data_IF_961702756130
#
_entry.id   IF_961702756130
#
_cell.length_a   1.000
_cell.length_b   1.000
_cell.length_c   1.000
_cell.angle_alpha   90.00
_cell.angle_beta   90.00
_cell.angle_gamma   90.00
#
_symmetry.space_group_name_H-M   'P 1'
#
loop_
_entity.id
_entity.type
_entity.pdbx_description
1 polymer ?
#
# COMPACT_ATOMS: atom_id res chain seq x y z
N UNK A 1 3.88 -2.05 -2.12
CA UNK A 1 4.41 -1.36 -3.14
C UNK A 1 4.91 -2.98 -3.93
N UNK A 2 4.24 -2.91 -4.87
CA UNK A 2 4.82 -3.73 -6.06
C UNK A 2 5.96 -2.93 -7.00
N UNK A 3 6.62 -2.32 -6.28
CA UNK A 3 8.22 -1.51 -7.01
C UNK A 3 8.70 -2.56 -7.01
N UNK A 4 9.19 -2.97 -8.45
CA UNK A 4 10.79 -3.76 -8.68
C UNK A 4 12.05 -3.42 -8.04
N UNK A 5 11.84 -3.39 -6.90
CA UNK A 5 12.98 -2.41 -5.90
C UNK A 5 14.22 -3.68 -6.12
N UNK A 6 15.37 -3.01 -6.81
CA UNK A 6 16.66 -3.66 -6.48
C UNK A 6 17.19 -4.28 -5.31
N UNK A 7 17.89 -5.39 -5.72
CA UNK A 7 18.25 -6.12 -4.25
C UNK A 7 18.96 -5.50 -3.06
N UNK A 8 19.48 -4.03 -3.18
CA UNK A 8 19.63 -3.13 -2.39
C UNK A 8 18.43 -2.87 -1.65
N UNK A 9 17.51 -1.80 -2.06
CA UNK A 9 16.46 -1.77 -1.83
C UNK A 9 15.52 -2.77 -1.04
N UNK A 10 15.49 -3.40 -1.72
CA UNK A 10 14.72 -4.73 -0.75
C UNK A 10 14.83 -5.44 0.53
N UNK A 11 16.54 -4.78 0.61
CA UNK A 11 17.02 -5.26 1.76
C UNK A 11 16.82 -4.40 2.98
N UNK A 12 17.19 -3.11 2.55
CA UNK A 12 16.84 -2.34 3.01
C UNK A 12 15.06 -1.46 3.68
N UNK A 13 14.23 -2.23 2.38
CA UNK A 13 12.87 -2.16 3.11
C UNK A 13 12.72 -3.00 4.27
N UNK A 14 13.17 -3.90 4.38
CA UNK A 14 13.49 -5.50 5.54
C UNK A 14 13.40 -4.27 6.67
N UNK A 15 14.65 -4.14 6.89
CA UNK A 15 15.64 -3.15 7.59
C UNK A 15 14.26 -2.29 8.24
N UNK A 16 14.12 -1.25 7.23
CA UNK A 16 13.63 -0.24 7.61
C UNK A 16 12.30 -0.28 8.42
N UNK A 17 11.60 -1.54 7.98
CA UNK A 17 10.23 -2.33 8.51
C UNK A 17 10.39 -2.87 10.13
N UNK A 18 11.55 -3.20 10.10
CA UNK A 18 11.84 -3.41 11.87
C UNK A 18 12.38 -2.67 12.68
N UNK A 19 12.57 -1.17 12.10
CA UNK A 19 13.04 0.21 12.66
C UNK A 19 11.51 0.91 13.40
N UNK A 20 10.86 0.97 12.03
CA UNK A 20 9.20 0.96 12.29
C UNK A 20 8.46 0.23 13.04
N UNK A 21 8.41 -1.21 13.39
CA UNK A 21 8.02 -1.66 14.24
C UNK A 21 8.46 -1.47 16.12
N UNK A 22 9.97 -1.16 15.63
CA UNK A 22 10.49 -0.54 16.80
C UNK A 22 9.87 0.78 17.42
N UNK A 23 9.80 1.55 16.83
CA UNK A 23 9.71 3.29 16.84
C UNK A 23 7.74 3.43 17.08
N UNK A 24 6.80 2.09 16.74
CA UNK A 24 5.33 2.25 16.89
C UNK A 24 5.26 1.08 18.02
N UNK A 25 6.10 0.46 18.84
CA UNK A 25 5.94 -0.67 19.71
C UNK A 25 5.85 -0.18 21.37
N UNK A 26 4.36 0.04 21.52
CA UNK A 26 4.02 0.87 22.25
C UNK A 26 3.54 2.15 22.54
N UNK A 27 3.29 2.45 21.24
CA UNK A 27 2.66 4.03 21.02
C UNK A 27 1.28 3.68 20.85
N UNK A 28 0.48 5.08 21.29
CA UNK A 28 -1.09 5.00 21.20
C UNK A 28 -1.28 5.15 19.84
N UNK A 29 -2.66 5.14 19.62
CA UNK A 29 -3.08 5.37 18.10
C UNK A 29 -2.39 6.76 17.27
N UNK A 30 -2.83 7.45 17.95
CA UNK A 30 -2.39 9.17 17.77
C UNK A 30 -0.75 9.45 17.32
N UNK A 31 0.12 9.03 18.49
CA UNK A 31 1.04 8.69 17.89
C UNK A 31 1.72 8.60 16.95
N UNK A 32 1.13 6.89 16.28
CA UNK A 32 1.25 5.77 15.38
C UNK A 32 0.75 7.27 14.29
N UNK A 33 -0.40 7.65 14.00
CA UNK A 33 -1.17 8.62 13.31
C UNK A 33 -0.37 9.64 12.99
N UNK A 34 0.49 10.62 14.26
CA UNK A 34 1.11 11.42 14.24
C UNK A 34 2.39 11.04 13.26
N UNK A 35 3.45 9.93 13.41
CA UNK A 35 4.54 9.58 13.09
C UNK A 35 4.63 9.29 11.43
N UNK A 36 2.77 8.93 10.82
CA UNK A 36 2.91 8.55 9.80
C UNK A 36 2.65 9.98 8.73
N UNK A 37 2.37 10.89 9.23
CA UNK A 37 1.80 12.47 8.74
C UNK A 37 3.50 12.47 8.62
N UNK A 38 4.09 12.37 9.66
CA UNK A 38 5.59 13.09 9.37
C UNK A 38 6.77 12.45 8.48
N UNK A 39 6.15 11.23 8.34
CA UNK A 39 7.00 10.17 7.26
C UNK A 39 6.49 10.52 5.85
N UNK A 40 4.95 10.95 5.62
CA UNK A 40 4.51 11.51 4.66
C UNK A 40 5.27 12.80 4.30
N UNK A 41 5.60 13.85 5.19
CA UNK A 41 6.28 15.13 4.74
C UNK A 41 7.44 15.09 4.23
N UNK A 42 8.21 14.37 4.75
CA UNK A 42 9.21 13.83 4.60
C UNK A 42 9.30 13.09 3.09
N UNK A 43 8.78 12.40 2.69
CA UNK A 43 8.16 11.86 1.55
C UNK A 43 7.96 12.92 0.17
N UNK A 44 7.42 13.89 0.73
CA UNK A 44 7.07 14.98 0.01
C UNK A 44 8.26 15.92 -0.17
N UNK A 45 8.98 15.85 1.09
CA UNK A 45 10.39 16.35 0.33
C UNK A 45 11.69 16.09 -0.17
N UNK A 46 11.48 14.51 0.13
CA UNK A 46 12.58 14.05 -0.89
C UNK A 46 12.09 13.80 -2.37
N UNK A 47 10.50 13.59 -2.87
CA UNK A 47 10.08 14.03 -4.13
C UNK A 47 10.27 14.86 -4.38
N UNK A 48 10.32 16.16 -4.07
CA UNK A 48 10.35 17.39 -4.56
C UNK A 48 11.98 17.93 -4.71
N UNK A 49 13.16 17.16 -3.93
CA UNK A 49 13.96 18.02 -3.92
C UNK A 49 15.12 17.16 -3.85
N UNK A 50 15.71 17.13 -5.39
CA UNK A 50 16.33 16.38 -6.24
C UNK A 50 17.68 15.60 -5.29
N UNK A 51 18.18 16.80 -4.86
CA UNK A 51 19.38 16.84 -4.29
C UNK A 51 19.43 16.73 -3.30
N UNK A 52 18.54 16.84 -1.93
CA UNK A 52 18.43 16.61 -0.72
C UNK A 52 18.37 14.39 -0.92
N UNK A 53 17.53 14.18 -1.77
CA UNK A 53 17.42 12.30 -1.86
C UNK A 53 18.64 11.82 -2.28
N UNK A 54 19.87 12.83 -3.34
CA UNK A 54 20.74 11.88 -3.99
C UNK A 54 21.54 12.34 -2.23
N UNK A 55 21.88 13.53 -1.96
CA UNK A 55 22.72 13.60 -1.40
C UNK A 55 22.45 12.31 0.17
N UNK A 56 21.19 12.08 0.40
CA UNK A 56 21.32 10.75 1.61
C UNK A 56 21.26 9.82 0.78
N UNK A 57 21.02 9.35 -0.43
CA UNK A 57 21.28 8.13 -0.81
C UNK A 57 22.71 7.96 -1.18
N UNK A 58 23.25 8.65 -1.32
CA UNK A 58 25.10 8.52 -1.79
C UNK A 58 25.66 8.02 -0.53
N UNK A 59 26.14 6.38 -1.72
CA UNK A 59 27.20 5.99 -1.21
C UNK A 59 28.56 6.05 -0.19
N UNK A 60 28.74 6.94 -1.04
CA UNK A 60 30.34 7.64 -0.18
C UNK A 60 30.32 8.95 0.37
N UNK A 61 29.18 9.14 0.90
CA UNK A 61 29.02 10.01 2.59
C UNK A 61 28.99 9.37 3.39
N UNK A 62 29.91 9.56 4.37
CA UNK A 62 29.53 8.93 5.75
C UNK A 62 28.56 9.13 6.83
N UNK A 63 27.95 8.40 7.32
CA UNK A 63 26.28 7.87 7.94
C UNK A 63 26.30 9.19 9.10
N UNK A 64 27.17 9.55 9.63
CA UNK A 64 27.40 10.71 10.95
C UNK A 64 26.79 12.21 9.80
N UNK A 65 27.58 12.38 8.49
CA UNK A 65 27.60 13.13 7.57
C UNK A 65 25.80 13.55 7.41
N UNK A 66 25.24 12.54 7.15
CA UNK A 66 24.21 12.33 6.92
C UNK A 66 22.90 12.74 7.88
N UNK A 67 23.72 12.37 9.02
CA UNK A 67 22.27 12.23 10.17
C UNK A 67 22.47 13.96 10.65
N UNK A 68 23.42 14.46 10.30
CA UNK A 68 23.80 15.50 10.87
C UNK A 68 22.97 16.85 9.79
N UNK A 69 23.00 15.93 8.78
CA UNK A 69 22.41 17.02 7.22
C UNK A 69 20.81 16.82 7.35
N UNK A 70 20.54 15.52 7.98
CA UNK A 70 19.03 15.17 8.08
C UNK A 70 18.47 16.17 9.35
N UNK A 71 19.39 16.21 10.46
CA UNK A 71 18.48 16.56 11.84
C UNK A 71 18.86 18.46 11.53
N UNK A 72 18.93 19.02 10.65
CA UNK A 72 19.32 20.15 10.07
C UNK A 72 18.39 20.82 9.65
N UNK A 73 18.09 19.87 8.37
CA UNK A 73 17.45 20.06 7.83
C UNK A 73 15.52 20.03 8.22
N UNK A 74 15.64 18.85 8.82
CA UNK A 74 13.97 18.53 9.52
C UNK A 74 13.93 18.05 11.01
N UNK A 75 14.44 18.05 11.71
CA UNK A 75 14.93 18.34 13.26
C UNK A 75 13.90 19.49 13.64
N UNK A 76 13.74 20.30 13.51
CA UNK A 76 12.19 21.61 13.97
C UNK A 76 11.17 21.04 12.91
N UNK A 77 11.01 20.35 12.40
CA UNK A 77 9.27 19.80 11.41
C UNK A 77 9.25 18.56 11.41
N UNK A 78 9.85 17.92 12.38
CA UNK A 78 9.30 16.58 12.40
C UNK A 78 9.61 15.95 14.00
N UNK A 79 8.82 14.93 15.00
CA UNK A 79 9.13 14.45 16.07
C UNK A 79 10.04 13.54 15.82
N UNK A 80 11.28 13.36 17.48
CA UNK A 80 12.07 12.41 17.58
C UNK A 80 11.82 11.63 16.40
N UNK A 81 10.84 10.74 16.71
CA UNK A 81 10.61 8.99 15.91
C UNK A 81 10.76 9.09 14.61
N UNK A 82 10.12 10.27 14.20
CA UNK A 82 10.27 9.95 12.52
C UNK A 82 11.65 10.93 12.27
N UNK A 83 12.66 11.41 12.93
CA UNK A 83 14.00 12.09 12.40
C UNK A 83 14.77 10.83 12.87
N UNK A 84 14.51 9.57 14.14
CA UNK A 84 15.26 8.88 13.89
C UNK A 84 15.14 7.65 12.95
N UNK A 85 13.97 7.50 12.29
CA UNK A 85 13.77 6.20 11.80
C UNK A 85 14.59 7.03 10.27
N UNK A 86 14.10 8.72 10.01
CA UNK A 86 14.69 9.05 8.35
C UNK A 86 16.39 8.81 8.67
N UNK A 87 16.83 9.26 9.74
CA UNK A 87 18.17 9.43 10.09
C UNK A 87 18.85 7.82 9.95
N UNK A 88 18.23 6.39 10.23
CA UNK A 88 18.73 5.33 9.90
C UNK A 88 18.46 4.85 8.59
N UNK A 89 17.19 5.30 7.81
CA UNK A 89 16.82 4.84 6.20
C UNK A 89 18.12 5.50 5.45
N UNK A 90 18.75 7.09 6.10
CA UNK A 90 19.89 7.33 5.16
C UNK A 90 20.95 6.67 5.29
N UNK A 91 21.60 5.86 6.43
CA UNK A 91 22.45 5.13 6.93
C UNK A 91 22.28 3.71 5.51
N UNK A 92 21.22 2.91 5.21
CA UNK A 92 21.05 2.01 4.51
C UNK A 92 21.32 2.13 3.01
N UNK A 93 21.36 1.33 2.09
CA UNK A 93 21.68 0.90 0.63
C UNK A 93 20.46 1.33 0.22
N UNK A 94 20.47 1.97 -0.96
CA UNK A 94 19.74 2.25 -1.57
C UNK A 94 20.07 1.79 -3.36
N UNK A 95 19.31 0.66 -4.47
CA UNK A 95 19.62 0.65 -5.63
C UNK A 95 18.97 1.73 -6.13
N UNK A 96 18.18 2.53 -6.16
CA UNK A 96 18.29 3.80 -6.52
C UNK A 96 17.51 5.21 -5.70
N UNK A 97 18.21 6.23 -5.74
CA UNK A 97 17.55 7.48 -5.04
C UNK A 97 15.82 7.38 -5.08
N UNK A 98 15.40 7.34 -5.96
CA UNK A 98 13.77 7.24 -5.42
C UNK A 98 13.02 5.79 -4.74
N UNK A 99 13.88 4.98 -4.95
CA UNK A 99 13.30 3.30 -3.81
C UNK A 99 13.48 4.26 -2.35
N UNK A 100 14.57 4.93 -1.81
CA UNK A 100 14.29 6.18 -0.37
C UNK A 100 12.90 6.72 -0.70
N UNK A 101 12.35 7.62 -1.47
CA UNK A 101 11.11 8.31 -1.39
C UNK A 101 9.72 7.44 -0.94
N UNK A 102 9.48 5.76 -2.10
CA UNK A 102 8.94 5.28 -2.22
C UNK A 102 8.52 4.63 -0.51
N UNK A 103 9.84 4.05 -0.17
CA UNK A 103 9.99 3.03 1.16
C UNK A 103 9.86 4.02 2.31
N UNK A 104 10.09 5.79 2.04
CA UNK A 104 9.59 6.59 3.40
C UNK A 104 7.92 6.61 3.48
N UNK A 105 7.53 6.38 1.66
CA UNK A 105 5.94 6.68 1.71
C UNK A 105 5.40 5.15 2.22
N UNK A 106 5.76 4.06 1.84
CA UNK A 106 5.39 3.26 2.43
C UNK A 106 5.40 2.44 4.03
N UNK A 107 6.51 3.26 4.49
CA UNK A 107 6.79 3.24 5.95
C UNK A 107 5.42 4.19 6.19
N UNK A 108 5.34 5.20 6.41
CA UNK A 108 3.80 6.20 6.58
C UNK A 108 2.72 5.47 6.19
N UNK A 109 2.31 4.88 4.95
CA UNK A 109 0.80 4.05 5.46
C UNK A 109 0.95 3.11 5.92
N UNK A 110 2.28 2.52 7.09
CA UNK A 110 2.01 1.22 7.56
C UNK A 110 1.97 1.56 8.76
N UNK A 111 2.50 3.22 9.39
CA UNK A 111 2.81 3.56 10.77
C UNK A 111 0.90 3.72 10.79
N UNK A 112 0.05 5.00 9.87
CA UNK A 112 -1.20 4.96 9.95
C UNK A 112 -1.97 3.35 9.94
N UNK A 113 -1.71 2.48 9.07
CA UNK A 113 -1.86 0.89 9.27
C UNK A 113 -2.16 0.42 10.60
N UNK A 114 -0.70 1.28 11.37
CA UNK A 114 -0.44 0.28 12.84
C UNK A 114 -1.36 1.11 13.89
N UNK A 115 -1.69 2.47 13.70
CA UNK A 115 -2.79 4.00 13.99
C UNK A 115 -4.04 3.09 13.92
N UNK A 116 -4.47 2.58 13.24
CA UNK A 116 -5.77 1.98 12.94
C UNK A 116 -5.82 0.85 13.44
N UNK A 117 -5.06 0.24 13.73
CA UNK A 117 -4.96 -1.22 13.71
C UNK A 117 -4.96 -1.33 15.77
N UNK A 118 -4.40 -0.37 16.25
CA UNK A 118 -4.34 -0.15 17.82
C UNK A 118 -5.42 0.10 18.24
N UNK A 119 -5.96 1.06 17.30
CA UNK A 119 -7.82 1.67 17.32
C UNK A 119 -8.55 0.98 17.21
N UNK A 120 -8.79 -0.33 16.34
CA UNK A 120 -9.35 -1.83 16.18
C UNK A 120 -10.13 -1.55 14.77
N UNK A 121 -9.73 -0.50 13.71
CA UNK A 121 -10.39 0.02 12.86
C UNK A 121 -9.81 -0.19 11.69
N UNK A 122 -8.34 -1.63 11.34
CA UNK A 122 -7.52 -1.60 10.48
C UNK A 122 -8.25 -2.22 9.28
N UNK A 123 -9.44 -3.03 9.46
CA UNK A 123 -10.05 -4.01 8.42
C UNK A 123 -10.91 -2.70 7.75
N UNK A 124 -11.83 -1.96 8.58
CA UNK A 124 -12.61 -1.11 8.51
C UNK A 124 -11.75 -0.11 7.31
N UNK A 125 -10.75 0.69 7.56
CA UNK A 125 -9.61 1.21 6.11
C UNK A 125 -9.51 0.24 5.25
N UNK A 126 -9.19 -1.08 5.54
CA UNK A 126 -8.58 -1.67 3.95
C UNK A 126 -10.06 -2.13 3.58
N UNK A 127 -11.17 -2.08 3.95
CA UNK A 127 -12.54 -1.75 3.05
C UNK A 127 -12.68 -0.85 2.49
N UNK A 128 -12.67 0.24 2.35
CA UNK A 128 -12.98 1.60 2.86
C UNK A 128 -12.10 1.98 1.86
N UNK A 129 -10.54 1.82 1.98
CA UNK A 129 -9.51 1.97 0.63
C UNK A 129 -9.87 1.13 -0.88
N UNK A 130 -10.06 -0.02 -0.44
CA UNK A 130 -10.69 -0.99 -1.85
C UNK A 130 -11.96 -0.42 -2.45
N UNK A 131 -13.15 0.28 -1.79
CA UNK A 131 -14.10 0.68 -2.07
C UNK A 131 -13.95 1.58 -2.94
N UNK A 132 -13.24 2.88 -2.39
CA UNK A 132 -12.19 4.41 -3.02
C UNK A 132 -11.98 3.78 -4.66
N UNK A 133 -10.66 2.45 -4.16
CA UNK A 133 -9.83 1.90 -5.10
C UNK A 133 -11.26 1.82 -6.50
N UNK A 134 -12.07 1.14 -6.04
CA UNK A 134 -13.33 0.36 -7.17
C UNK A 134 -14.07 1.76 -7.56
N UNK A 135 -14.16 2.91 -6.74
CA UNK A 135 -15.04 4.23 -7.60
C UNK A 135 -14.15 4.61 -8.10
N UNK A 136 -13.44 5.32 -7.75
CA UNK A 136 -12.41 5.53 -8.53
C UNK A 136 -11.94 4.73 -9.98
N UNK A 137 -11.38 3.78 -9.99
CA UNK A 137 -11.61 3.18 -10.98
C UNK A 137 -12.94 2.89 -12.28
N UNK A 138 -14.06 2.93 -11.91
CA UNK A 138 -15.22 2.70 -12.60
C UNK A 138 -15.72 4.47 -13.13
N UNK A 139 -15.11 5.50 -12.53
CA UNK A 139 -15.79 6.77 -13.37
C UNK A 139 -14.44 7.55 -13.98
N UNK A 140 -14.36 7.65 -15.28
CA UNK A 140 -13.60 8.20 -15.81
C UNK A 140 -13.46 10.07 -15.48
N UNK A 141 -14.12 10.19 -14.76
CA UNK A 141 -14.78 11.65 -14.79
C UNK A 141 -13.72 12.25 -13.51
N UNK A 142 -14.29 11.05 -12.27
CA UNK A 142 -13.35 10.80 -11.52
C UNK A 142 -11.93 11.34 -11.84
N UNK A 143 -11.22 10.05 -12.31
CA UNK A 143 -10.10 10.58 -12.25
C UNK A 143 -9.52 11.27 -13.24
N UNK A 144 -10.35 11.86 -14.22
CA UNK A 144 -9.69 13.10 -14.24
C UNK A 144 -9.63 14.45 -13.58
N UNK A 145 -10.92 14.20 -12.51
CA UNK A 145 -10.59 15.47 -12.03
C UNK A 145 -9.73 15.29 -10.68
N UNK A 146 -9.22 13.90 -10.36
CA UNK A 146 -8.08 13.54 -9.23
C UNK A 146 -6.60 13.84 -9.59
N UNK A 147 -6.53 13.77 -11.12
CA UNK A 147 -5.27 14.17 -11.86
C UNK A 147 -5.33 15.39 -12.59
N UNK A 148 -6.27 16.58 -11.99
CA UNK A 148 -6.20 18.01 -11.96
C UNK A 148 -5.40 18.39 -11.46
N UNK A 149 -4.60 19.52 -11.81
CA UNK A 149 -3.52 20.64 -10.69
C UNK A 149 -4.64 21.22 -9.43
N UNK A 150 -5.33 20.98 -9.85
CA UNK A 150 -6.62 22.29 -9.29
C UNK A 150 -6.78 21.49 -7.59
N UNK A 151 -5.55 21.65 -6.57
CA UNK A 151 -6.08 20.99 -5.37
C UNK A 151 -6.39 21.26 -4.22
N UNK A 152 -6.88 22.18 -4.50
CA UNK A 152 -8.73 22.77 -3.58
C UNK A 152 -9.74 21.61 -4.31
N UNK A 153 -9.69 21.90 -5.78
CA UNK A 153 -11.18 21.08 -5.92
C UNK A 153 -10.93 19.80 -5.65
N UNK A 154 -9.65 19.27 -5.71
CA UNK A 154 -9.39 17.96 -5.21
C UNK A 154 -9.59 17.59 -4.19
N UNK A 155 -8.85 18.45 -2.67
CA UNK A 155 -9.34 18.23 -1.47
C UNK A 155 -11.09 18.17 -1.03
N UNK A 156 -11.72 18.72 -1.23
CA UNK A 156 -13.24 18.98 -1.55
C UNK A 156 -13.92 18.06 -2.06
N UNK A 157 -13.81 17.40 -3.45
CA UNK A 157 -14.32 16.07 -4.25
C UNK A 157 -13.51 14.50 -3.25
N UNK A 158 -12.22 14.69 -2.83
CA UNK A 158 -11.94 13.58 -1.98
C UNK A 158 -13.07 13.68 -0.61
N UNK A 159 -12.76 14.38 0.55
CA UNK A 159 -13.79 14.79 1.53
C UNK A 159 -15.39 14.55 0.99
N UNK A 160 -15.72 15.30 -0.18
CA UNK A 160 -17.46 14.82 -0.24
C UNK A 160 -17.42 12.96 -0.64
N UNK A 161 -17.03 12.35 -1.44
CA UNK A 161 -16.50 10.83 -1.71
C UNK A 161 -16.61 10.31 -0.44
N UNK A 162 -15.50 10.40 0.22
CA UNK A 162 -14.99 9.72 1.88
C UNK A 162 -15.92 10.39 2.87
N UNK A 163 -17.33 11.10 2.61
CA UNK A 163 -18.15 11.42 3.83
C UNK A 163 -18.66 10.20 4.89
N UNK A 164 -18.02 10.47 6.15
CA UNK A 164 -18.62 9.17 6.71
C UNK A 164 -17.11 7.74 7.11
N UNK A 165 -16.18 8.05 5.92
CA UNK A 165 -15.20 6.98 5.76
C UNK A 165 -14.12 7.55 7.56
N UNK A 166 -13.53 6.38 7.85
CA UNK A 166 -12.35 6.77 9.09
C UNK A 166 -11.72 7.94 8.62
N UNK A 167 -10.87 8.50 9.80
CA UNK A 167 -9.57 9.45 9.67
C UNK A 167 -8.18 9.13 8.92
N UNK A 168 -8.25 7.60 9.11
CA UNK A 168 -7.38 6.91 8.42
C UNK A 168 -7.16 6.90 7.08
N UNK A 169 -8.59 6.42 6.33
CA UNK A 169 -8.98 6.35 5.04
C UNK A 169 -8.68 7.71 4.46
N UNK A 170 -9.52 9.19 4.67
CA UNK A 170 -9.30 10.08 4.43
C UNK A 170 -7.83 10.48 4.49
N UNK A 171 -6.92 10.36 5.52
CA UNK A 171 -5.81 10.99 5.23
C UNK A 171 -5.03 9.85 4.53
N UNK A 172 -5.10 8.50 4.25
CA UNK A 172 -4.22 7.48 3.19
C UNK A 172 -4.83 8.69 1.72
N UNK A 173 -5.94 8.40 1.47
CA UNK A 173 -6.53 8.41 -0.37
C UNK A 173 -6.21 10.13 -0.12
N UNK A 174 -5.86 11.23 1.04
CA UNK A 174 -5.83 12.49 0.64
C UNK A 174 -4.05 12.47 0.11
N UNK A 175 -3.76 12.11 0.64
CA UNK A 175 -1.87 12.03 0.87
C UNK A 175 -2.19 11.21 -0.98
N UNK A 176 -2.67 9.97 -1.20
CA UNK A 176 -2.27 9.71 -2.36
C UNK A 176 -2.58 10.67 -3.53
N UNK A 177 -3.76 11.01 -3.11
CA UNK A 177 -4.02 12.56 -4.21
C UNK A 177 -3.51 12.89 -4.78
N UNK A 178 -2.87 13.65 -3.60
CA UNK A 178 -1.96 15.07 -3.84
C UNK A 178 -0.42 14.47 -4.11
N UNK A 179 -0.25 13.31 -3.96
CA UNK A 179 1.08 13.17 -4.27
C UNK A 179 1.12 11.58 -4.74
N UNK A 180 0.51 11.92 -6.44
CA UNK A 180 0.63 10.52 -7.09
C UNK A 180 2.52 9.65 -7.46
N UNK A 181 3.11 10.49 -7.55
CA UNK A 181 4.86 10.41 -7.57
C UNK A 181 5.06 9.37 -8.81
N UNK A 182 4.37 9.99 -10.06
CA UNK A 182 4.58 9.13 -11.41
C UNK A 182 3.31 7.87 -11.21
N UNK A 183 2.57 7.71 -10.62
CA UNK A 183 1.71 6.20 -10.61
C UNK A 183 0.44 6.50 -11.42
N UNK A 184 0.23 5.74 -12.05
CA UNK A 184 -1.38 5.39 -11.97
C UNK A 184 -2.16 5.36 -11.07
N UNK A 185 -4.06 5.59 -10.94
CA UNK A 185 -4.88 5.87 -9.58
C UNK A 185 -4.33 4.17 -9.50
N UNK A 186 -4.81 3.27 -10.36
CA UNK A 186 -4.78 1.66 -10.04
C UNK A 186 -3.37 1.39 -9.29
N UNK A 187 -2.34 1.67 -9.88
CA UNK A 187 -1.09 1.20 -9.19
C UNK A 187 -0.71 2.47 -7.93
N UNK A 188 -1.45 3.27 -7.44
CA UNK A 188 -1.26 3.89 -6.59
C UNK A 188 -2.27 3.47 -5.30
N UNK A 189 -3.58 3.11 -5.72
CA UNK A 189 -4.23 2.28 -4.45
C UNK A 189 -3.96 0.43 -4.73
N UNK A 190 -3.42 0.03 -5.39
CA UNK A 190 -2.70 -1.27 -5.11
C UNK A 190 -1.60 -1.08 -4.27
N UNK A 191 -0.82 -0.24 -4.43
CA UNK A 191 0.44 -0.03 -3.32
C UNK A 191 0.18 0.27 -1.81
N UNK A 192 -0.73 0.99 -2.02
CA UNK A 192 -1.51 1.40 -0.45
C UNK A 192 -2.23 0.41 0.02
N UNK A 193 -2.96 -0.50 -0.94
CA UNK A 193 -3.86 -2.03 -0.19
C UNK A 193 -2.77 -3.18 0.49
N UNK A 194 -1.37 -3.21 -0.31
CA UNK A 194 -0.76 -3.83 -0.58
C UNK A 194 0.07 -3.58 1.13
N UNK A 195 0.36 -2.11 1.32
CA UNK A 195 0.57 -1.68 2.78
C UNK A 195 0.42 -1.87 3.75
N UNK A 196 -0.89 -1.69 3.44
CA UNK A 196 -1.56 -2.01 4.53
C UNK A 196 -2.17 -3.50 4.94
N UNK A 197 -1.69 -4.28 4.40
CA UNK A 197 -2.14 -5.84 4.16
C UNK A 197 -0.54 -6.35 5.00
N UNK A 198 0.50 -5.90 4.23
CA UNK A 198 1.93 -6.37 5.01
C UNK A 198 1.62 -5.93 6.07
N UNK A 199 1.17 -5.07 7.18
CA UNK A 199 1.44 -4.50 8.27
C UNK A 199 0.83 -5.85 9.57
N UNK A 200 -0.44 -6.55 8.57
CA UNK A 200 -0.88 -8.03 9.46
C UNK A 200 -0.14 -8.80 8.79
N UNK A 201 0.75 -8.94 8.23
CA UNK A 201 1.21 -10.32 7.80
C UNK A 201 0.55 -11.07 6.95
N UNK A 202 -0.61 -10.30 5.91
CA UNK A 202 -1.58 -10.95 5.30
C UNK A 202 -1.28 -10.79 3.72
N UNK A 203 -1.42 -11.87 3.16
CA UNK A 203 -1.51 -11.37 1.37
C UNK A 203 -2.89 -11.62 1.07
N UNK A 204 -2.68 -10.18 0.25
CA UNK A 204 -4.61 -9.56 -0.39
C UNK A 204 -4.26 -10.73 -1.13
N UNK A 205 -5.78 -11.70 -1.88
CA UNK A 205 -6.36 -12.17 -2.73
C UNK A 205 -7.59 -11.27 -3.70
N UNK A 206 -7.16 -10.99 -4.58
CA UNK A 206 -7.88 -10.88 -5.45
C UNK A 206 -9.15 -11.72 -6.32
N UNK A 207 -10.17 -11.35 -5.76
CA UNK A 207 -11.47 -13.12 -6.17
C UNK A 207 -12.21 -11.85 -6.93
N UNK A 208 -12.66 -12.85 -8.19
CA UNK A 208 -13.62 -12.17 -9.00
C UNK A 208 -14.37 -13.29 -9.30
N UNK A 209 -15.70 -13.04 -8.85
CA UNK A 209 -16.95 -13.96 -8.88
C UNK A 209 -17.95 -13.08 -9.93
N UNK A 210 -18.85 -14.40 -10.25
CA UNK A 210 -20.09 -14.33 -10.78
C UNK A 210 -20.82 -13.51 -10.51
N UNK A 211 -21.24 -13.75 -9.10
CA UNK A 211 -22.32 -13.55 -8.02
C UNK A 211 -22.10 -13.14 -6.71
N UNK A 212 -22.04 -12.44 -5.74
CA UNK A 212 -22.12 -12.23 -4.34
C UNK A 212 -21.91 -13.68 -3.45
N UNK A 213 -21.15 -13.79 -2.79
CA UNK A 213 -20.52 -14.95 -2.03
C UNK A 213 -21.39 -14.71 -0.20
N UNK A 214 -22.18 -15.90 -0.09
CA UNK A 214 -22.92 -15.64 1.41
C UNK A 214 -21.33 -15.61 2.48
N UNK A 215 -21.99 -15.32 3.31
CA UNK A 215 -20.67 -15.07 4.80
C UNK A 215 -20.01 -16.07 5.34
N UNK A 216 -20.49 -17.80 4.75
CA UNK A 216 -19.99 -19.05 5.17
C UNK A 216 -18.92 -19.34 3.53
N UNK A 217 -19.61 -19.19 2.60
CA UNK A 217 -18.76 -19.30 1.36
C UNK A 217 -17.71 -18.40 1.67
N UNK A 218 -17.76 -17.16 2.35
CA UNK A 218 -16.21 -16.24 2.16
C UNK A 218 -15.41 -17.23 2.96
N UNK A 219 -15.79 -17.33 4.22
CA UNK A 219 -14.91 -17.75 5.62
C UNK A 219 -14.21 -19.45 4.94
N UNK A 220 -14.87 -20.22 4.07
CA UNK A 220 -14.67 -21.30 4.06
C UNK A 220 -13.57 -21.70 2.99
N UNK A 221 -13.71 -20.13 1.95
CA UNK A 221 -12.61 -19.57 1.02
C UNK A 221 -11.31 -18.83 1.34
N UNK A 222 -11.60 -18.38 2.44
CA UNK A 222 -10.72 -17.48 3.13
C UNK A 222 -9.89 -18.38 4.45
N UNK A 223 -9.96 -19.44 4.47
CA UNK A 223 -10.02 -20.52 5.11
C UNK A 223 -8.75 -21.46 4.33
N UNK A 224 -9.56 -21.95 3.33
CA UNK A 224 -9.42 -22.60 2.04
C UNK A 224 -7.45 -21.78 1.83
N UNK A 225 -7.81 -20.71 1.33
CA UNK A 225 -6.91 -19.97 0.73
C UNK A 225 -5.75 -19.79 2.00
N UNK A 226 -5.71 -19.47 2.92
CA UNK A 226 -4.99 -19.54 3.93
C UNK A 226 -3.83 -20.66 4.56
N UNK A 227 -4.72 -21.60 4.41
CA UNK A 227 -4.21 -23.27 4.66
C UNK A 227 -3.47 -23.37 3.07
N UNK A 228 -3.83 -22.68 2.53
CA UNK A 228 -2.95 -23.64 0.82
C UNK A 228 -1.79 -22.80 0.66
N UNK A 229 -1.92 -21.40 1.47
CA UNK A 229 -0.73 -20.03 1.10
C UNK A 229 0.05 -20.29 2.31
N UNK A 230 0.05 -21.20 3.55
CA UNK A 230 0.45 -21.06 4.88
C UNK A 230 0.65 -19.72 5.45
N UNK A 231 -0.11 -18.61 5.26
CA UNK A 231 -0.09 -17.23 5.97
C UNK A 231 -1.52 -16.78 5.74
N UNK A 232 -1.93 -15.59 6.58
CA UNK A 232 -3.35 -14.90 6.96
C UNK A 232 -3.58 -14.82 5.03
N UNK A 233 -4.64 -14.62 4.97
CA UNK A 233 -5.60 -13.93 3.33
C UNK A 233 -6.42 -13.21 3.83
N UNK A 234 -5.98 -12.09 3.21
CA UNK A 234 -7.06 -11.02 3.16
C UNK A 234 -7.61 -10.84 1.51
N UNK A 235 -8.96 -11.51 1.50
CA UNK A 235 -10.25 -11.19 0.19
C UNK A 235 -10.71 -9.91 0.07
N UNK A 236 -10.35 -9.88 -1.27
CA UNK A 236 -11.08 -8.50 -1.96
C UNK A 236 -11.46 -9.09 -2.74
N UNK A 237 -12.86 -8.90 -2.88
CA UNK A 237 -14.08 -9.45 -3.83
C UNK A 237 -14.40 -8.36 -5.02
N UNK A 238 -14.43 -8.89 -6.41
CA UNK A 238 -14.77 -8.38 -7.26
C UNK A 238 -15.93 -9.05 -8.06
N UNK A 239 -17.02 -8.74 -8.06
CA UNK A 239 -18.13 -8.93 -8.74
C UNK A 239 -17.99 -8.32 -10.36
N UNK A 240 -17.80 -9.61 -10.71
CA UNK A 240 -17.26 -9.56 -12.88
C UNK A 240 -18.82 -10.43 -13.65
N UNK A 241 -19.55 -10.07 -14.04
CA UNK A 241 -20.84 -10.73 -14.78
C UNK A 241 -19.68 -11.40 -16.09
N UNK A 242 -19.00 -11.64 -16.49
CA UNK A 242 -18.42 -12.14 -17.47
C UNK A 242 -17.62 -13.36 -16.75
N UNK A 243 -17.58 -13.65 -15.87
CA UNK A 243 -17.40 -14.87 -15.30
C UNK A 243 -18.69 -15.67 -15.55
N UNK A 244 -18.12 -16.83 -16.20
CA UNK A 244 -19.17 -17.80 -16.28
C UNK A 244 -19.45 -18.76 -14.94
N UNK A 245 -19.07 -18.37 -13.91
CA UNK A 245 -19.26 -19.24 -12.74
C UNK A 245 -17.52 -19.70 -12.27
N UNK A 246 -18.05 -20.35 -10.77
CA UNK A 246 -16.68 -20.49 -9.82
C UNK A 246 -16.20 -18.96 -9.69
N UNK A 247 -14.51 -19.10 -9.47
CA UNK A 247 -13.98 -18.37 -8.79
C UNK A 247 -12.61 -18.28 -9.33
N UNK A 248 -12.20 -16.90 -9.83
CA UNK A 248 -10.99 -16.49 -9.94
C UNK A 248 -10.17 -15.94 -8.96
N UNK A 249 -9.24 -16.29 -8.51
CA UNK A 249 -7.91 -15.60 -7.40
C UNK A 249 -6.98 -15.28 -8.13
N UNK A 250 -6.60 -14.14 -7.75
CA UNK A 250 -4.81 -13.66 -8.44
C UNK A 250 -4.27 -12.94 -7.00
N UNK A 251 -3.44 -13.41 -6.55
CA UNK A 251 -2.49 -13.71 -5.43
C UNK A 251 -1.36 -12.29 -6.26
N UNK A 252 -0.73 -11.59 -6.12
CA UNK A 252 0.52 -10.44 -6.49
C UNK A 252 0.38 -11.13 -8.26
N UNK A 253 1.37 -11.54 -8.64
CA UNK A 253 1.74 -11.64 -9.61
C UNK A 253 1.06 -13.29 -10.44
N UNK A 254 0.34 -13.93 -9.34
CA UNK A 254 0.14 -15.64 -9.53
C UNK A 254 -1.58 -15.18 -9.72
N UNK A 255 -1.89 -16.35 -10.98
CA UNK A 255 -3.48 -16.21 -11.37
C UNK A 255 -3.67 -17.58 -10.91
N UNK A 256 -4.44 -17.95 -9.84
CA UNK A 256 -5.48 -19.30 -9.67
C UNK A 256 -6.94 -19.16 -10.55
N UNK A 257 -6.89 -19.64 -11.59
CA UNK A 257 -8.11 -19.38 -12.14
C UNK A 257 -9.16 -20.67 -11.82
N UNK A 258 -9.84 -20.66 -11.28
CA UNK A 258 -10.70 -22.19 -10.69
C UNK A 258 -12.19 -21.88 -10.97
N UNK A 259 -12.40 -21.02 -12.55
CA UNK A 259 -13.80 -20.38 -12.84
C UNK A 259 -13.95 -21.72 -14.20
N UNK A 260 -15.56 -21.86 -14.15
CA UNK A 260 -16.02 -22.96 -14.64
C UNK A 260 -15.56 -22.71 -16.39
N UNK A 261 -14.93 -21.86 -16.60
CA UNK A 261 -14.51 -21.27 -18.32
C UNK A 261 -13.03 -22.49 -18.37
N UNK A 262 -11.85 -22.11 -17.82
CA UNK A 262 -11.16 -22.80 -17.18
C UNK A 262 -11.10 -24.31 -17.01
N UNK A 263 -11.87 -24.83 -16.27
CA UNK A 263 -12.23 -25.93 -15.96
C UNK A 263 -12.67 -26.89 -17.33
N UNK A 264 -13.41 -25.76 -18.17
CA UNK A 264 -14.15 -26.60 -19.06
C UNK A 264 -12.80 -26.51 -20.38
N UNK A 265 -12.23 -25.46 -20.85
CA UNK A 265 -11.15 -25.44 -21.37
C UNK A 265 -9.62 -26.85 -21.04
N UNK A 266 -9.50 -27.00 -19.52
CA UNK A 266 -8.86 -27.99 -19.35
C UNK A 266 -9.65 -29.61 -19.82
N UNK A 267 -10.94 -29.51 -19.60
CA UNK A 267 -11.57 -31.31 -19.96
C UNK A 267 -11.82 -31.14 -21.63
N UNK A 268 -11.87 -29.69 -22.44
CA UNK A 268 -11.70 -30.22 -23.64
C UNK A 268 -9.91 -30.32 -24.49
N UNK A 269 -9.31 -29.97 -24.04
CA UNK A 269 -7.53 -30.30 -24.34
C UNK A 269 -7.64 -31.68 -23.98
N UNK A 270 -8.08 -32.54 -22.73
CA UNK A 270 -7.49 -33.85 -22.29
C UNK A 270 -8.38 -34.46 -23.10
N UNK A 271 -9.99 -34.63 -23.82
CA UNK A 271 -10.48 -35.13 -24.72
C UNK A 271 -9.56 -35.29 -26.20
N UNK A 272 -9.34 -33.81 -26.57
CA UNK A 272 -8.39 -33.59 -27.74
C UNK A 272 -7.37 -34.45 -27.78
N UNK A 273 -6.43 -34.55 -26.68
CA UNK A 273 -5.10 -35.14 -26.73
C UNK A 273 -5.17 -36.39 -26.14
N UNK A 274 -6.80 -37.74 -26.09
CA UNK A 274 -6.59 -38.47 -25.93
C UNK A 274 -6.70 -39.26 -27.43
N UNK A 275 -6.22 -38.65 -28.73
CA UNK A 275 -6.22 -39.83 -29.86
C UNK A 275 -4.89 -40.14 -30.31
#
# INVERSE_FOLDING_TARGET
MRAHFGGSSRKSLVASRVSLDAAVKGADANSASALSSELFFVADVLSTNIAVRRALTDPSRDGKAKAAFISDLLGKKIGALALGLVTELSSLRWSSPKDLVLVVEQLAIEAEASAANIAGELDRVEDEIFTAATAFAGSSELRKALTSDATNAKAILVADILKGASGSTVKLVSQMVNAWRGRSIESAFADYQWALAARRNRLIALVRIAAPLSQAQLDRLTTSLTSKVGQPVRINIEIDPSVLGGVSVKFADEMVDGSVSNRLAGAARALAGSK
#
